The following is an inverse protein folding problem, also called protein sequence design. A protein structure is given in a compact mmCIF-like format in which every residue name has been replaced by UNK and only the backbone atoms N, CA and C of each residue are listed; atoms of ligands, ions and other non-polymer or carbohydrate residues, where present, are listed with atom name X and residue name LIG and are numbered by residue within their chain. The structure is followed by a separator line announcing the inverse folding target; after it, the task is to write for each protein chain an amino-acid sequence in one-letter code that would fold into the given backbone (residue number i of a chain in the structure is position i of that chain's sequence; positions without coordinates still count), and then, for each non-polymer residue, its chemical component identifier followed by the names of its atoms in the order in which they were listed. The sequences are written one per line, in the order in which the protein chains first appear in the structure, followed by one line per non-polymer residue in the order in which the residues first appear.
data_IF_470949676577
#
_entry.id   IF_470949676577
#
_cell.length_a   1.000
_cell.length_b   1.000
_cell.length_c   1.000
_cell.angle_alpha   90.00
_cell.angle_beta   90.00
_cell.angle_gamma   90.00
#
_symmetry.space_group_name_H-M   'P 1'
#
loop_
_entity.id
_entity.type
_entity.pdbx_description
1 polymer ?
#
# COMPACT_ATOMS: atom_id res chain seq x y z
N UNK A 1 -19.04 -76.79 2.35
CA UNK A 1 -18.86 -76.19 3.70
C UNK A 1 -18.21 -75.68 4.22
N UNK A 2 -18.01 -74.87 4.86
CA UNK A 2 -16.84 -74.13 5.78
C UNK A 2 -15.83 -73.28 4.99
N UNK A 3 -15.59 -71.92 5.02
CA UNK A 3 -16.35 -70.87 5.47
C UNK A 3 -15.39 -69.99 5.98
N UNK A 4 -14.57 -68.88 5.20
CA UNK A 4 -14.13 -67.84 5.66
C UNK A 4 -14.22 -66.85 6.62
N UNK A 5 -14.26 -66.67 7.59
CA UNK A 5 -13.97 -65.66 8.42
C UNK A 5 -13.37 -64.27 8.41
N UNK A 6 -14.02 -63.57 7.93
CA UNK A 6 -13.14 -62.22 7.95
C UNK A 6 -13.13 -61.54 9.28
N UNK A 7 -11.87 -61.13 9.79
CA UNK A 7 -11.42 -60.59 10.85
C UNK A 7 -11.71 -59.54 10.91
N UNK A 8 -12.57 -58.64 11.62
CA UNK A 8 -13.34 -57.47 12.17
C UNK A 8 -12.11 -56.87 12.80
N UNK A 9 -11.18 -56.26 12.33
CA UNK A 9 -10.30 -55.33 13.16
C UNK A 9 -10.92 -53.99 13.59
N UNK A 10 -11.17 -54.07 15.05
CA UNK A 10 -11.65 -52.29 15.14
C UNK A 10 -10.34 -52.02 15.85
N UNK A 11 -10.13 -51.00 15.34
CA UNK A 11 -8.75 -50.14 16.12
C UNK A 11 -8.92 -50.40 17.38
N UNK A 12 -7.64 -49.99 18.32
CA UNK A 12 -7.40 -49.92 19.84
C UNK A 12 -7.96 -48.72 20.45
N UNK A 13 -8.79 -48.83 21.02
CA UNK A 13 -9.69 -47.42 22.04
C UNK A 13 -8.88 -46.32 22.09
N UNK A 14 -7.78 -46.70 22.17
CA UNK A 14 -6.91 -45.21 22.38
C UNK A 14 -6.77 -44.05 20.80
N UNK A 15 -6.78 -44.98 19.99
CA UNK A 15 -6.32 -44.28 18.63
C UNK A 15 -7.78 -43.79 17.66
N UNK A 16 -8.99 -44.22 18.42
CA UNK A 16 -10.16 -43.68 17.96
C UNK A 16 -10.31 -42.22 18.71
N UNK A 17 -9.94 -42.43 19.97
CA UNK A 17 -9.66 -41.13 21.51
C UNK A 17 -9.18 -39.95 20.84
N UNK A 18 -7.76 -40.69 20.30
CA UNK A 18 -6.46 -39.26 19.46
C UNK A 18 -7.20 -39.04 18.02
N UNK A 19 -7.66 -39.53 17.70
CA UNK A 19 -8.15 -39.16 16.40
C UNK A 19 -9.79 -37.94 16.19
N UNK A 20 -10.32 -38.63 17.27
CA UNK A 20 -11.09 -37.77 18.10
C UNK A 20 -10.87 -36.16 18.40
N UNK A 21 -9.77 -36.30 19.55
CA UNK A 21 -9.51 -35.21 19.50
C UNK A 21 -8.59 -34.21 18.67
N UNK A 22 -7.72 -34.91 17.86
CA UNK A 22 -7.54 -34.17 16.70
C UNK A 22 -8.46 -33.55 16.10
N UNK A 23 -9.72 -34.27 15.33
CA UNK A 23 -10.50 -33.47 14.59
C UNK A 23 -10.96 -32.53 15.13
N UNK A 24 -11.77 -32.32 17.14
CA UNK A 24 -12.39 -31.76 17.79
C UNK A 24 -11.05 -30.17 17.52
N UNK A 25 -9.43 -30.38 17.80
CA UNK A 25 -8.58 -29.44 17.52
C UNK A 25 -8.76 -28.47 16.64
N UNK A 26 -8.98 -29.44 15.64
CA UNK A 26 -8.56 -28.69 13.96
C UNK A 26 -10.35 -28.32 13.70
N UNK A 27 -11.18 -28.77 14.07
CA UNK A 27 -12.87 -27.90 13.89
C UNK A 27 -12.36 -26.88 15.03
N UNK A 28 -11.86 -26.34 16.45
CA UNK A 28 -12.02 -25.67 17.43
C UNK A 28 -11.07 -24.35 16.31
N UNK A 29 -9.81 -24.62 15.61
CA UNK A 29 -9.17 -23.58 15.17
C UNK A 29 -9.55 -23.17 13.99
N UNK A 30 -10.05 -24.22 13.38
CA UNK A 30 -11.29 -23.72 11.64
C UNK A 30 -12.53 -22.97 12.18
N UNK A 31 -12.92 -23.33 13.40
CA UNK A 31 -14.10 -22.34 14.01
C UNK A 31 -13.46 -20.74 14.52
N UNK A 32 -12.58 -20.89 15.28
CA UNK A 32 -11.45 -19.90 15.36
C UNK A 32 -11.31 -18.72 14.82
N UNK A 33 -10.88 -19.71 13.95
CA UNK A 33 -10.11 -18.69 12.34
C UNK A 33 -11.44 -18.02 11.82
N UNK A 34 -12.15 -18.90 11.49
CA UNK A 34 -13.98 -18.32 10.92
C UNK A 34 -13.94 -16.82 11.31
N UNK A 35 -14.43 -16.89 12.89
CA UNK A 35 -14.48 -15.86 13.56
C UNK A 35 -14.06 -15.23 13.78
N UNK A 36 -12.71 -15.04 14.00
CA UNK A 36 -11.70 -14.10 13.26
C UNK A 36 -11.24 -13.01 12.62
N UNK A 37 -11.94 -14.35 11.41
CA UNK A 37 -11.87 -13.69 9.78
C UNK A 37 -13.06 -12.73 9.79
N UNK A 38 -14.40 -13.06 10.19
CA UNK A 38 -15.75 -12.73 10.48
C UNK A 38 -15.66 -11.08 11.41
N UNK A 39 -14.85 -11.47 12.19
CA UNK A 39 -14.93 -9.88 13.40
C UNK A 39 -14.00 -9.24 12.86
N UNK A 40 -13.19 -9.33 12.25
CA UNK A 40 -12.07 -8.42 11.28
C UNK A 40 -12.54 -7.67 10.05
N UNK A 41 -13.93 -8.27 9.05
CA UNK A 41 -14.99 -7.71 8.23
C UNK A 41 -15.52 -6.73 9.05
N UNK A 42 -16.10 -6.77 10.56
CA UNK A 42 -16.79 -5.75 11.29
C UNK A 42 -15.73 -4.71 11.95
N UNK A 43 -14.79 -4.33 12.30
CA UNK A 43 -13.99 -3.91 12.90
C UNK A 43 -14.17 -2.66 12.17
N UNK A 44 -14.18 -1.45 12.75
CA UNK A 44 -14.59 -0.02 12.56
C UNK A 44 -13.64 0.81 11.88
N UNK A 45 -12.23 -0.05 11.80
CA UNK A 45 -11.65 0.84 10.36
C UNK A 45 -11.83 0.74 9.22
N UNK A 46 -13.07 -0.02 8.78
CA UNK A 46 -13.99 0.25 7.43
C UNK A 46 -14.80 1.47 7.54
N UNK A 47 -14.80 2.22 8.32
CA UNK A 47 -15.65 3.82 8.53
C UNK A 47 -14.39 5.02 7.78
N UNK A 48 -13.39 4.68 8.21
CA UNK A 48 -12.18 5.51 7.47
C UNK A 48 -12.44 5.38 6.06
N UNK A 49 -12.39 4.54 5.16
CA UNK A 49 -12.09 3.61 3.91
C UNK A 49 -13.24 3.49 3.23
N UNK A 50 -14.42 2.97 4.03
CA UNK A 50 -15.72 2.71 3.11
C UNK A 50 -15.76 4.03 2.33
N UNK A 51 -16.14 3.24 0.86
CA UNK A 51 -16.85 4.00 0.10
C UNK A 51 -18.91 3.60 0.43
N UNK A 52 -18.78 4.74 1.19
CA UNK A 52 -20.12 5.35 0.96
C UNK A 52 -20.62 5.62 -0.04
N UNK A 53 -21.10 4.75 -0.36
CA UNK A 53 -21.33 4.53 -2.24
C UNK A 53 -22.33 6.19 -2.75
N UNK A 54 -22.21 6.48 -1.76
CA UNK A 54 -23.25 8.28 -2.29
C UNK A 54 -21.77 9.22 -2.69
N UNK A 55 -20.40 8.64 -2.29
CA UNK A 55 -19.10 9.62 -2.47
C UNK A 55 -18.23 9.19 -3.30
N UNK A 56 -18.55 7.82 -3.97
CA UNK A 56 -18.02 7.33 -5.50
C UNK A 56 -18.65 7.97 -6.61
N UNK A 57 -17.48 8.72 -7.79
CA UNK A 57 -18.17 8.84 -8.68
C UNK A 57 -17.70 7.96 -9.96
N UNK A 58 -18.50 8.11 -10.57
CA UNK A 58 -18.67 6.64 -11.60
C UNK A 58 -16.83 6.96 -12.21
N UNK A 59 -16.51 5.57 -12.90
CA UNK A 59 -15.63 6.01 -14.13
C UNK A 59 -15.76 7.05 -15.30
N UNK A 60 -14.42 7.76 -15.04
CA UNK A 60 -13.80 8.66 -16.16
C UNK A 60 -14.44 10.21 -15.33
N UNK A 61 -14.88 9.95 -14.37
CA UNK A 61 -15.89 11.27 -13.35
C UNK A 61 -14.82 11.55 -12.32
N UNK A 62 -14.86 12.85 -11.69
CA UNK A 62 -14.32 13.10 -10.54
C UNK A 62 -15.10 14.35 -9.75
N UNK A 63 -14.99 14.44 -8.15
CA UNK A 63 -15.53 14.99 -7.43
C UNK A 63 -14.93 16.02 -6.35
N UNK A 64 -14.81 17.18 -6.71
CA UNK A 64 -13.72 17.56 -5.65
C UNK A 64 -14.42 17.99 -4.50
N UNK A 65 -13.87 18.55 -2.88
CA UNK A 65 -14.39 18.91 -1.64
C UNK A 65 -15.41 20.30 -1.83
N UNK A 66 -16.76 20.21 -1.47
CA UNK A 66 -17.34 21.34 -1.77
C UNK A 66 -18.30 21.42 -3.56
N UNK A 67 -17.62 20.24 -4.01
CA UNK A 67 -18.47 20.10 -5.50
C UNK A 67 -19.67 18.91 -5.27
N UNK A 68 -20.76 19.33 -5.63
CA UNK A 68 -22.13 18.36 -5.48
C UNK A 68 -22.19 17.57 -6.30
N UNK A 69 -22.15 17.78 -7.81
CA UNK A 69 -22.32 16.73 -8.95
C UNK A 69 -20.53 16.05 -8.90
N UNK A 70 -20.21 15.15 -10.06
CA UNK A 70 -19.44 14.65 -10.47
C UNK A 70 -19.42 15.32 -11.56
N UNK A 71 -17.78 15.83 -12.21
CA UNK A 71 -17.91 15.90 -13.37
C UNK A 71 -16.43 15.06 -13.90
N UNK A 72 -17.24 14.35 -15.69
CA UNK A 72 -16.34 14.45 -16.42
C UNK A 72 -15.43 14.70 -16.39
N UNK A 73 -13.69 13.55 -16.54
CA UNK A 73 -12.10 13.91 -16.70
C UNK A 73 -12.14 15.24 -17.55
N UNK A 74 -11.40 16.54 -17.20
CA UNK A 74 -10.98 17.68 -17.87
C UNK A 74 -10.46 17.58 -19.56
N UNK A 75 -11.18 17.57 -20.06
CA UNK A 75 -10.38 17.44 -21.57
C UNK A 75 -9.16 18.49 -22.05
N UNK A 76 -8.65 18.58 -22.80
CA UNK A 76 -7.90 19.46 -23.49
C UNK A 76 -7.56 20.30 -23.35
N UNK A 77 -9.16 21.27 -24.07
CA UNK A 77 -9.72 22.78 -24.22
C UNK A 77 -9.87 23.16 -23.15
N UNK A 78 -10.51 22.75 -21.94
CA UNK A 78 -10.81 22.83 -20.71
C UNK A 78 -9.26 23.38 -19.96
N UNK A 79 -8.58 22.43 -20.16
CA UNK A 79 -7.36 22.67 -19.30
C UNK A 79 -6.27 23.58 -19.74
N UNK A 80 -6.31 24.02 -20.95
CA UNK A 80 -5.51 25.18 -21.74
C UNK A 80 -6.44 26.63 -21.39
N UNK A 81 -7.82 25.99 -21.66
CA UNK A 81 -8.63 27.85 -21.44
C UNK A 81 -8.82 28.22 -20.16
N UNK A 82 -8.76 27.40 -19.15
CA UNK A 82 -9.01 27.64 -17.39
C UNK A 82 -8.51 27.16 -16.69
N UNK A 83 -7.20 26.64 -16.69
CA UNK A 83 -6.13 26.20 -15.80
C UNK A 83 -4.92 27.40 -15.86
N UNK A 84 -5.25 27.85 -14.54
CA UNK A 84 -4.25 29.22 -14.20
C UNK A 84 -2.91 28.18 -13.74
N UNK A 85 -1.86 27.89 -14.15
CA UNK A 85 -0.80 27.93 -13.60
C UNK A 85 0.01 28.79 -12.78
N UNK A 86 0.29 28.50 -11.12
CA UNK A 86 0.83 29.39 -10.59
C UNK A 86 2.42 29.16 -10.18
N UNK A 87 2.80 28.32 -9.30
CA UNK A 87 3.96 27.92 -9.61
C UNK A 87 4.25 26.57 -9.60
N UNK A 88 5.98 26.25 -9.67
CA UNK A 88 6.65 25.02 -9.49
C UNK A 88 6.37 24.39 -8.02
N UNK A 89 5.95 22.94 -7.53
CA UNK A 89 5.61 21.97 -6.98
C UNK A 89 6.60 20.98 -6.72
N UNK A 90 6.89 20.92 -7.91
CA UNK A 90 7.84 19.07 -7.62
C UNK A 90 8.26 19.35 -9.12
N UNK A 91 9.80 18.86 -9.22
CA UNK A 91 10.20 18.11 -9.86
C UNK A 91 10.93 16.55 -10.54
N UNK A 92 10.47 15.97 -11.00
CA UNK A 92 11.17 14.59 -11.00
C UNK A 92 11.36 14.21 -12.45
N UNK A 93 11.90 12.84 -12.87
CA UNK A 93 12.94 12.80 -13.91
C UNK A 93 11.71 12.94 -15.35
N UNK A 94 10.73 12.38 -15.37
CA UNK A 94 9.44 12.08 -15.93
C UNK A 94 8.86 13.40 -15.42
N UNK A 95 7.80 13.91 -14.75
CA UNK A 95 7.34 14.89 -14.71
C UNK A 95 8.00 16.11 -13.96
N UNK A 96 7.52 17.49 -14.61
CA UNK A 96 7.69 18.52 -13.70
C UNK A 96 5.92 18.95 -13.32
N UNK A 97 5.81 19.23 -12.10
CA UNK A 97 4.46 19.56 -10.86
C UNK A 97 4.30 20.62 -10.78
N UNK A 98 3.58 21.25 -11.06
CA UNK A 98 3.07 22.78 -10.83
C UNK A 98 1.82 22.74 -9.97
N UNK A 99 1.82 23.71 -8.91
CA UNK A 99 0.35 24.59 -8.00
C UNK A 99 -0.54 25.13 -9.47
N UNK A 100 -1.46 24.95 -9.35
CA UNK A 100 -2.34 25.43 -10.24
C UNK A 100 -4.06 25.98 -9.90
N UNK A 101 -4.53 26.47 -10.26
CA UNK A 101 -5.88 26.94 -10.19
C UNK A 101 -6.81 26.39 -11.30
N UNK A 102 -8.17 26.11 -11.07
CA UNK A 102 -9.22 25.83 -11.89
C UNK A 102 -10.36 25.80 -11.40
N UNK A 103 -10.95 26.74 -11.47
CA UNK A 103 -12.27 27.65 -11.22
C UNK A 103 -12.50 27.69 -9.22
N UNK A 104 -11.27 28.50 -9.03
CA UNK A 104 -11.20 28.62 -7.57
C UNK A 104 -10.73 27.91 -6.94
N UNK A 105 -10.37 25.83 -7.30
CA UNK A 105 -9.93 24.91 -6.51
C UNK A 105 -8.42 25.04 -7.12
N UNK A 106 -7.75 24.75 -5.76
CA UNK A 106 -6.05 24.37 -5.89
C UNK A 106 -6.08 22.91 -6.57
N UNK A 107 -5.40 22.86 -7.89
CA UNK A 107 -5.07 21.40 -8.56
C UNK A 107 -3.69 21.04 -8.99
N UNK A 108 -3.08 19.92 -8.86
CA UNK A 108 -1.70 19.36 -9.49
C UNK A 108 -1.78 19.44 -10.98
N UNK A 109 -0.81 19.73 -11.74
CA UNK A 109 -0.68 20.36 -13.21
C UNK A 109 0.80 19.84 -13.57
N UNK A 110 0.30 18.67 -13.91
CA UNK A 110 2.28 17.78 -14.42
C UNK A 110 1.92 17.77 -15.87
N UNK A 111 3.27 17.87 -15.98
CA UNK A 111 3.79 17.97 -17.28
C UNK A 111 5.17 17.31 -17.66
N UNK A 112 5.15 16.80 -18.96
CA UNK A 112 6.43 15.97 -19.52
C UNK A 112 7.46 16.55 -18.77
N UNK A 113 8.11 16.24 -18.42
CA UNK A 113 9.65 17.20 -18.11
C UNK A 113 10.67 17.18 -19.25
N UNK A 114 10.91 16.24 -19.91
CA UNK A 114 11.68 15.76 -21.03
C UNK A 114 11.23 14.51 -22.01
N UNK A 115 11.41 14.69 -23.32
CA UNK A 115 10.83 14.29 -24.30
C UNK A 115 11.38 12.48 -24.45
N UNK A 116 11.65 11.94 -24.03
CA UNK A 116 12.52 10.65 -23.69
C UNK A 116 12.01 10.28 -22.83
N UNK A 117 10.78 10.94 -21.58
CA UNK A 117 10.34 9.95 -20.99
C UNK A 117 8.97 10.07 -21.14
N UNK A 118 8.91 10.29 -22.30
CA UNK A 118 7.33 10.13 -23.17
C UNK A 118 5.91 8.85 -22.54
N UNK A 119 7.13 7.67 -22.99
CA UNK A 119 6.48 6.42 -22.81
C UNK A 119 6.47 5.70 -21.35
N UNK A 120 6.87 6.39 -20.27
CA UNK A 120 6.66 6.51 -18.75
C UNK A 120 6.01 7.05 -18.67
N UNK A 121 5.66 8.48 -19.31
CA UNK A 121 4.73 9.08 -18.49
C UNK A 121 3.08 8.83 -19.75
N UNK A 122 2.99 8.30 -20.89
CA UNK A 122 1.52 7.71 -21.34
C UNK A 122 1.30 6.36 -20.10
N UNK A 123 2.47 5.73 -20.14
CA UNK A 123 2.38 4.51 -18.79
C UNK A 123 1.89 4.84 -17.71
N UNK A 124 2.16 5.58 -16.78
CA UNK A 124 1.53 6.21 -15.58
C UNK A 124 0.23 7.29 -16.03
N UNK A 125 0.27 7.54 -16.76
CA UNK A 125 -1.22 8.13 -17.50
C UNK A 125 -2.31 6.93 -17.44
N UNK A 126 -2.09 6.08 -17.96
CA UNK A 126 -2.76 5.00 -18.20
C UNK A 126 -3.31 3.61 -16.95
N UNK A 127 -2.10 3.89 -16.16
CA UNK A 127 -1.95 3.43 -14.94
C UNK A 127 -3.33 4.31 -13.29
N UNK A 128 -3.36 5.47 -14.24
CA UNK A 128 -3.53 6.97 -13.56
C UNK A 128 -5.24 6.36 -13.14
N UNK A 129 -5.59 6.45 -14.69
CA UNK A 129 -6.80 5.84 -14.71
C UNK A 129 -7.58 4.86 -14.55
N UNK A 130 -6.70 3.84 -15.11
CA UNK A 130 -7.11 2.22 -14.85
C UNK A 130 -7.33 2.06 -13.43
N UNK A 131 -6.49 2.86 -12.03
CA UNK A 131 -5.84 2.64 -11.10
C UNK A 131 -6.77 3.46 -9.91
N UNK A 132 -7.75 4.32 -10.49
CA UNK A 132 -8.50 5.64 -9.34
C UNK A 132 -9.23 4.05 -8.69
N UNK A 133 -9.02 4.90 -7.44
CA UNK A 133 -9.65 4.57 -6.23
C UNK A 133 -9.32 5.20 -5.07
N UNK A 134 -9.80 4.50 -3.77
CA UNK A 134 -9.19 5.81 -2.53
C UNK A 134 -7.67 5.48 -2.05
N UNK A 135 -6.97 4.38 -2.83
CA UNK A 135 -5.64 4.67 -2.78
C UNK A 135 -4.99 5.23 -3.65
N UNK A 136 -5.51 5.48 -4.08
CA UNK A 136 -4.67 6.60 -6.15
C UNK A 136 -5.00 8.20 -5.69
N UNK A 137 -4.28 8.84 -6.08
CA UNK A 137 -4.48 10.38 -6.10
C UNK A 137 -5.66 10.36 -7.63
N UNK A 138 -6.70 11.42 -7.40
CA UNK A 138 -7.73 11.66 -8.11
C UNK A 138 -7.18 12.58 -9.38
N UNK A 139 -7.80 11.32 -10.55
CA UNK A 139 -7.78 12.03 -11.50
C UNK A 139 -8.61 13.21 -12.30
N UNK A 140 -8.23 14.36 -12.34
CA UNK A 140 -9.43 15.21 -12.60
C UNK A 140 -9.36 15.79 -14.53
N UNK A 141 -8.11 15.54 -15.10
CA UNK A 141 -8.20 15.54 -16.50
C UNK A 141 -6.90 15.52 -16.82
N UNK A 142 -6.88 15.21 -18.34
CA UNK A 142 -5.76 15.17 -18.76
C UNK A 142 -5.57 15.73 -20.43
N UNK A 143 -4.51 16.10 -20.28
CA UNK A 143 -4.08 16.12 -22.39
C UNK A 143 -3.31 15.53 -22.80
N UNK A 144 -3.06 14.75 -23.56
CA UNK A 144 -1.95 13.45 -24.34
C UNK A 144 -1.87 14.65 -25.12
N UNK A 145 -1.62 15.38 -26.11
CA UNK A 145 -1.33 16.15 -27.02
C UNK A 145 -0.09 17.03 -26.57
N UNK A 146 -0.42 17.75 -25.67
CA UNK A 146 -0.03 18.37 -24.35
C UNK A 146 0.72 17.71 -23.75
N UNK A 147 0.65 16.32 -23.39
CA UNK A 147 1.56 15.65 -22.12
C UNK A 147 0.92 16.33 -21.18
N UNK A 148 0.28 16.54 -20.67
CA UNK A 148 -0.52 17.06 -19.35
C UNK A 148 -1.22 16.53 -18.68
N UNK A 149 -1.54 16.53 -17.65
CA UNK A 149 -2.06 15.63 -16.80
C UNK A 149 -2.90 16.51 -15.10
N UNK A 150 -3.70 16.44 -14.23
CA UNK A 150 -4.60 16.85 -13.65
C UNK A 150 -4.71 16.66 -12.93
N UNK A 151 -4.18 16.60 -11.69
CA UNK A 151 -4.84 15.83 -10.02
C UNK A 151 -5.30 16.78 -9.15
N UNK A 152 -6.02 16.12 -7.78
CA UNK A 152 -6.14 16.93 -6.95
C UNK A 152 -4.87 17.42 -6.41
N UNK A 153 -5.13 18.50 -5.62
CA UNK A 153 -3.89 18.96 -5.33
C UNK A 153 -3.73 18.73 -3.11
N UNK A 154 -2.81 18.16 -2.80
CA UNK A 154 -2.10 17.53 -1.53
C UNK A 154 -1.31 18.88 -0.81
N UNK A 155 -1.94 19.77 -0.05
CA UNK A 155 -0.97 20.56 0.48
C UNK A 155 0.17 20.15 1.42
N UNK A 156 -0.16 18.52 1.89
CA UNK A 156 1.13 18.40 2.50
C UNK A 156 2.04 17.89 1.91
N UNK A 157 1.67 17.56 0.31
CA UNK A 157 2.89 17.05 -0.55
C UNK A 157 3.28 15.92 -0.70
N UNK A 158 4.19 15.23 -0.57
CA UNK A 158 5.06 14.13 -0.46
C UNK A 158 5.01 13.14 0.90
N UNK A 159 5.20 11.73 0.76
CA UNK A 159 4.66 11.32 2.04
C UNK A 159 6.24 11.37 3.09
N UNK A 160 7.07 11.78 2.13
CA UNK A 160 8.43 12.11 3.49
C UNK A 160 8.05 13.36 3.83
N UNK A 161 7.58 14.37 3.75
CA UNK A 161 7.23 15.15 4.70
C UNK A 161 6.22 15.12 5.84
N UNK A 162 6.30 13.55 6.37
CA UNK A 162 5.26 13.31 7.16
C UNK A 162 5.44 14.10 8.59
N UNK A 163 7.11 13.67 8.83
CA UNK A 163 7.41 13.71 10.37
C UNK A 163 7.30 15.31 10.72
N UNK A 164 7.81 16.11 9.50
CA UNK A 164 7.36 17.66 9.61
C UNK A 164 6.54 17.95 10.01
N UNK A 165 5.24 17.57 8.78
CA UNK A 165 4.03 17.81 9.34
C UNK A 165 3.38 17.59 10.96
N UNK A 166 3.34 16.42 10.97
CA UNK A 166 2.92 15.87 12.05
C UNK A 166 3.66 16.79 13.82
N UNK A 167 5.37 17.19 13.56
CA UNK A 167 5.85 17.75 14.33
C UNK A 167 5.03 19.70 14.48
N UNK A 168 4.79 19.71 13.22
CA UNK A 168 4.49 21.79 13.32
C UNK A 168 3.61 21.41 14.47
N UNK A 169 3.51 22.78 15.13
CA UNK A 169 2.13 23.20 15.53
C UNK A 169 1.00 23.26 14.83
N UNK A 170 -0.11 22.87 15.44
CA UNK A 170 -1.26 22.50 14.66
C UNK A 170 -1.60 21.16 14.73
N UNK A 171 -0.74 20.18 14.23
CA UNK A 171 -0.85 19.08 13.99
C UNK A 171 -0.48 18.22 14.76
N UNK A 172 0.49 18.68 15.92
CA UNK A 172 0.95 17.99 17.24
C UNK A 172 -0.03 16.56 17.66
N UNK A 173 -1.49 17.21 17.98
CA UNK A 173 -2.42 15.93 18.62
C UNK A 173 -2.54 15.18 17.89
N UNK A 174 -2.11 15.03 16.39
CA UNK A 174 -2.46 14.12 15.36
C UNK A 174 -0.84 13.23 15.59
N UNK A 175 0.50 13.83 16.20
CA UNK A 175 1.24 12.74 16.20
C UNK A 175 1.39 11.79 17.16
N UNK A 176 0.58 11.05 16.85
CA UNK A 176 0.51 10.03 17.78
C UNK A 176 1.17 8.31 16.94
N UNK A 177 1.37 7.09 17.75
CA UNK A 177 1.50 6.12 17.32
C UNK A 177 0.33 5.40 16.42
N UNK A 178 -0.98 5.84 16.92
CA UNK A 178 -2.03 5.31 15.75
C UNK A 178 -2.53 5.73 14.81
N UNK A 179 -1.89 7.12 14.67
CA UNK A 179 -2.18 7.96 13.54
C UNK A 179 -1.15 7.78 12.41
N UNK A 180 -0.02 7.48 12.80
CA UNK A 180 1.42 7.40 11.93
C UNK A 180 1.77 5.48 11.87
N UNK A 181 0.69 4.29 12.71
CA UNK A 181 0.50 3.02 12.52
C UNK A 181 -0.85 2.96 11.35
N UNK A 182 -1.68 4.00 11.46
CA UNK A 182 -2.56 4.01 10.38
C UNK A 182 -1.87 4.16 9.08
N UNK A 183 -1.13 5.32 9.08
CA UNK A 183 -0.47 5.61 7.57
C UNK A 183 0.40 4.75 6.81
N UNK A 184 0.95 3.79 7.90
CA UNK A 184 1.37 2.52 7.97
C UNK A 184 0.95 1.37 7.19
N UNK A 185 -0.59 1.24 7.61
CA UNK A 185 -1.57 0.40 7.08
C UNK A 185 -1.97 0.74 5.70
N UNK A 186 -2.29 2.22 5.54
CA UNK A 186 -2.75 2.87 4.56
C UNK A 186 -1.84 2.86 2.95
N UNK A 187 -0.79 2.70 3.56
CA UNK A 187 0.97 2.17 2.35
C UNK A 187 0.38 0.93 1.82
N UNK A 188 0.42 0.36 2.90
CA UNK A 188 0.07 -1.42 2.80
C UNK A 188 -0.83 -1.79 2.06
N UNK A 189 -2.47 -1.38 2.01
CA UNK A 189 -3.27 -0.92 1.23
C UNK A 189 -3.54 -0.74 0.38
N UNK A 190 -2.38 0.03 -0.36
CA UNK A 190 -2.19 0.57 -1.38
C UNK A 190 -1.74 -0.72 -2.29
N UNK A 191 0.07 -1.28 -1.59
CA UNK A 191 0.44 -2.46 -2.29
C UNK A 191 -0.63 -3.77 -2.30
N UNK A 192 -1.59 -3.69 -1.83
CA UNK A 192 -2.41 -5.00 -1.46
C UNK A 192 -3.14 -4.70 -2.67
N UNK A 193 -3.91 -3.51 -2.87
CA UNK A 193 -4.70 -3.02 -4.31
C UNK A 193 -3.81 -3.08 -5.36
N UNK A 194 -2.43 -2.41 -5.59
CA UNK A 194 -1.27 -2.95 -6.56
C UNK A 194 -1.74 -3.97 -6.87
N UNK A 195 -0.92 -4.78 -6.21
CA UNK A 195 -0.94 -6.57 -6.42
C UNK A 195 -2.24 -7.49 -6.76
N UNK A 196 -3.14 -6.60 -6.97
CA UNK A 196 -4.42 -6.92 -6.97
C UNK A 196 -5.38 -6.16 -8.02
N UNK A 197 -4.57 -5.56 -8.53
CA UNK A 197 -5.56 -4.37 -9.10
C UNK A 197 -6.25 -5.10 -10.49
N UNK A 198 -7.43 -3.73 -10.82
CA UNK A 198 -7.70 -4.25 -12.58
C UNK A 198 -7.10 -4.38 -13.64
N UNK A 199 -5.86 -3.67 -13.71
CA UNK A 199 -5.19 -3.82 -14.87
C UNK A 199 -4.06 -5.09 -14.29
N UNK A 200 -4.35 -6.27 -13.50
CA UNK A 200 -3.44 -7.55 -13.26
C UNK A 200 -2.36 -7.11 -11.77
N UNK A 201 -1.78 -7.87 -11.32
CA UNK A 201 -0.56 -7.65 -10.39
C UNK A 201 0.34 -6.90 -10.91
N UNK A 202 0.73 -5.76 -10.31
CA UNK A 202 1.96 -4.39 -10.92
C UNK A 202 2.83 -4.54 -9.71
N UNK A 203 4.21 -3.93 -9.80
CA UNK A 203 4.87 -4.00 -8.93
C UNK A 203 5.40 -2.61 -8.54
N UNK A 204 5.43 -2.07 -7.59
CA UNK A 204 6.21 -0.53 -7.38
C UNK A 204 8.04 -0.07 -7.75
N UNK A 205 7.99 -0.37 -8.85
CA UNK A 205 9.45 -0.63 -9.61
C UNK A 205 10.18 0.75 -9.10
N UNK A 206 9.74 1.88 -8.71
CA UNK A 206 10.20 3.52 -8.37
C UNK A 206 10.94 3.45 -7.06
N UNK A 207 11.35 2.41 -6.60
CA UNK A 207 11.15 2.24 -4.71
C UNK A 207 12.61 1.85 -4.43
N UNK A 208 14.08 2.47 -5.09
CA UNK A 208 15.40 1.47 -4.71
C UNK A 208 15.74 2.23 -3.19
N UNK A 209 15.34 3.19 -2.95
CA UNK A 209 15.48 3.97 -1.44
C UNK A 209 14.43 4.22 -0.53
N UNK A 210 14.66 4.38 0.08
CA UNK A 210 13.04 4.81 1.21
C UNK A 210 13.18 6.25 0.66
N UNK A 211 13.80 7.35 0.62
CA UNK A 211 13.00 8.60 0.09
C UNK A 211 12.79 8.75 -1.04
N UNK A 212 13.10 7.79 -2.27
CA UNK A 212 12.75 7.84 -3.31
C UNK A 212 11.13 6.98 -3.65
N UNK A 213 11.29 6.30 -2.48
CA UNK A 213 9.84 5.18 -2.03
C UNK A 213 8.72 6.25 -1.68
N UNK A 214 9.04 6.98 -0.36
CA UNK A 214 7.83 7.84 0.21
C UNK A 214 7.66 8.95 -1.10
N UNK A 215 8.53 9.30 -2.15
CA UNK A 215 8.13 10.83 -3.03
C UNK A 215 6.95 10.23 -3.85
N UNK A 216 6.78 8.63 -3.76
CA UNK A 216 5.68 8.46 -4.87
C UNK A 216 4.78 8.64 -4.33
N UNK A 217 4.39 8.71 -2.85
CA UNK A 217 2.71 8.71 -2.73
C UNK A 217 2.72 10.42 -1.90
N UNK A 218 1.57 10.63 -1.74
CA UNK A 218 1.21 11.85 -0.94
C UNK A 218 0.68 11.84 0.59
N UNK A 219 0.56 12.53 0.92
CA UNK A 219 -0.47 12.57 2.45
C UNK A 219 -0.98 13.58 2.23
N UNK A 220 -2.82 13.09 2.65
CA UNK A 220 -3.64 14.11 2.68
C UNK A 220 -3.91 14.78 3.64
N UNK A 221 -4.86 16.18 3.43
CA UNK A 221 -5.18 16.51 4.75
C UNK A 221 -5.68 16.43 5.95
N UNK A 222 -6.22 14.91 5.83
CA UNK A 222 -6.89 14.55 6.47
C UNK A 222 -6.47 12.87 6.85
N UNK A 223 -4.80 13.14 6.70
CA UNK A 223 -3.57 11.95 7.13
C UNK A 223 -3.83 10.46 6.86
N UNK A 224 -4.42 10.77 6.04
CA UNK A 224 -4.06 9.17 4.53
C UNK A 224 -2.56 9.68 3.67
N UNK A 225 -2.35 8.15 3.68
CA UNK A 225 -1.64 7.76 1.88
C UNK A 225 -1.71 7.18 0.72
N UNK A 226 -1.79 8.12 -0.15
CA UNK A 226 -2.27 8.26 -1.47
C UNK A 226 -1.01 8.11 -2.41
N UNK A 227 -1.15 6.99 -3.47
CA UNK A 227 0.06 6.87 -4.47
C UNK A 227 -0.44 8.21 -5.33
N UNK A 228 0.42 8.69 -6.26
CA UNK A 228 0.67 9.46 -6.82
C UNK A 228 1.72 9.38 -8.38
N UNK A 229 2.76 8.62 -8.11
CA UNK A 229 3.87 8.24 -9.03
C UNK A 229 3.78 7.26 -9.61
N UNK A 230 2.71 6.58 -10.56
CA UNK A 230 2.88 5.51 -11.27
C UNK A 230 3.18 4.99 -12.66
N UNK A 231 4.15 5.88 -12.67
CA UNK A 231 5.45 5.80 -14.42
C UNK A 231 5.97 4.66 -14.36
N UNK A 232 6.34 3.85 -13.22
CA UNK A 232 7.10 2.32 -13.32
C UNK A 232 6.11 1.52 -12.68
N UNK A 233 5.20 0.79 -12.75
CA UNK A 233 4.37 -0.42 -12.62
C UNK A 233 4.11 -1.70 -13.79
N UNK A 234 4.99 -2.13 -13.88
CA UNK A 234 5.44 -3.36 -14.64
C UNK A 234 4.17 -4.29 -14.41
N UNK A 235 3.36 -5.20 -15.33
CA UNK A 235 2.95 -6.39 -14.99
C UNK A 235 3.54 -7.79 -14.45
N UNK A 236 3.28 -7.85 -13.57
CA UNK A 236 3.67 -9.60 -13.17
C UNK A 236 2.31 -10.47 -13.20
N UNK A 237 2.32 -11.62 -13.88
CA UNK A 237 1.92 -12.80 -14.06
C UNK A 237 2.38 -14.10 -13.50
N UNK A 238 2.30 -14.54 -12.67
CA UNK A 238 3.04 -15.71 -12.55
C UNK A 238 2.38 -17.23 -12.48
N UNK A 239 0.81 -16.68 -13.03
CA UNK A 239 0.77 -17.80 -13.80
C UNK A 239 0.71 -18.24 -14.68
N UNK A 240 1.26 -17.18 -15.59
CA UNK A 240 1.71 -17.22 -17.18
C UNK A 240 3.44 -17.45 -17.37
N UNK A 241 3.70 -17.35 -16.18
CA UNK A 241 5.57 -16.80 -15.87
C UNK A 241 6.09 -15.60 -16.47
N UNK A 242 5.00 -14.33 -16.40
CA UNK A 242 5.17 -13.07 -16.51
C UNK A 242 5.82 -12.60 -15.19
N UNK A 243 7.29 -12.39 -15.56
CA UNK A 243 8.37 -11.95 -14.82
C UNK A 243 8.58 -9.97 -14.79
N UNK A 244 9.13 -9.75 -13.82
CA UNK A 244 9.54 -8.06 -14.05
C UNK A 244 11.01 -7.53 -13.69
N UNK A 245 11.65 -6.69 -14.65
CA UNK A 245 13.14 -5.86 -13.63
C UNK A 245 12.74 -4.49 -13.56
N UNK A 246 12.86 -3.73 -12.82
CA UNK A 246 12.39 -2.43 -12.48
C UNK A 246 13.43 -1.90 -12.71
N UNK A 247 13.69 -1.58 -14.58
CA UNK A 247 14.69 -0.44 -15.01
C UNK A 247 15.81 -1.80 -15.43
N UNK A 248 16.60 -0.90 -16.26
CA UNK A 248 17.56 -1.51 -17.34
C UNK A 248 19.39 -1.16 -16.33
N UNK A 249 18.65 -0.91 -15.77
CA UNK A 249 20.27 -0.09 -14.68
C UNK A 249 20.30 -1.31 -13.76
N UNK A 250 22.30 -1.32 -12.94
CA UNK A 250 22.14 -2.18 -11.86
C UNK A 250 21.56 -1.43 -10.91
N UNK A 251 20.64 -2.10 -10.27
CA UNK A 251 20.73 -1.61 -8.58
C UNK A 251 21.59 -2.47 -7.48
N UNK A 252 21.63 -1.46 -6.80
CA UNK A 252 22.81 -2.06 -5.45
C UNK A 252 22.05 -1.44 -3.88
N UNK A 253 22.58 -1.60 -2.83
CA UNK A 253 22.39 -1.51 -1.61
C UNK A 253 21.21 -2.67 -0.78
N UNK A 254 21.03 -2.29 0.63
CA UNK A 254 19.82 -2.98 0.94
C UNK A 254 18.86 -3.03 0.96
N UNK A 255 18.19 -1.66 1.10
CA UNK A 255 16.73 -1.38 0.51
C UNK A 255 16.22 -2.11 -0.58
N UNK A 256 17.17 -2.67 -1.99
CA UNK A 256 15.89 -2.96 -2.83
C UNK A 256 15.80 -4.96 -2.38
N UNK A 257 15.10 -5.48 -2.68
CA UNK A 257 14.88 -6.61 -1.86
C UNK A 257 16.33 -7.90 -2.97
N UNK A 258 17.23 -8.59 -2.17
CA UNK A 258 18.71 -9.17 -2.60
C UNK A 258 18.03 -10.36 -4.16
N UNK A 259 16.94 -10.55 -4.57
CA UNK A 259 16.95 -11.00 -6.02
C UNK A 259 16.93 -9.48 -6.94
N UNK A 260 16.92 -8.66 -6.53
CA UNK A 260 17.18 -7.18 -7.62
C UNK A 260 18.33 -6.82 -7.63
N UNK A 261 19.49 -7.78 -6.40
CA UNK A 261 21.01 -7.04 -6.96
C UNK A 261 21.58 -8.16 -8.07
N UNK A 262 22.43 -7.56 -8.38
CA UNK A 262 23.47 -8.69 -9.78
C UNK A 262 24.08 -9.86 -9.12
N UNK A 263 23.52 -10.87 -9.40
CA UNK A 263 23.33 -12.37 -8.85
C UNK A 263 25.23 -13.16 -9.04
N UNK A 264 25.56 -12.46 -10.18
CA UNK A 264 27.38 -13.28 -10.28
C UNK A 264 28.38 -12.29 -10.19
N UNK A 265 28.19 -11.38 -8.82
CA UNK A 265 29.32 -10.90 -8.77
C UNK A 265 30.28 -10.12 -9.49
N UNK A 266 31.33 -9.66 -8.99
CA UNK A 266 32.44 -9.10 -10.05
C UNK A 266 32.91 -9.77 -10.86
N UNK A 267 32.71 -11.32 -11.34
CA UNK A 267 33.21 -12.22 -12.15
C UNK A 267 32.65 -11.80 -13.39
N UNK A 268 31.47 -11.38 -13.51
CA UNK A 268 31.01 -11.29 -14.83
C UNK A 268 29.93 -9.41 -14.50
N UNK A 269 30.36 -8.42 -15.83
CA UNK A 269 29.84 -7.18 -15.13
C UNK A 269 28.25 -7.50 -15.73
N UNK A 270 28.10 -6.35 -15.52
CA UNK A 270 26.55 -6.18 -15.04
C UNK A 270 26.31 -6.17 -16.62
N UNK A 271 25.02 -6.85 -17.12
CA UNK A 271 24.35 -7.03 -18.31
C UNK A 271 22.58 -6.78 -17.87
N UNK A 272 21.72 -6.09 -18.65
CA UNK A 272 20.43 -6.44 -18.10
C UNK A 272 20.08 -7.80 -19.04
N UNK A 273 19.94 -8.22 -20.06
CA UNK A 273 19.59 -9.49 -20.89
C UNK A 273 19.89 -10.75 -19.91
N UNK A 274 20.80 -10.16 -18.74
CA UNK A 274 21.63 -11.81 -18.02
C UNK A 274 21.17 -11.54 -16.37
N UNK A 275 20.19 -10.45 -16.37
CA UNK A 275 19.65 -10.40 -15.13
C UNK A 275 18.00 -10.72 -14.58
N UNK A 276 18.77 -12.13 -13.60
CA UNK A 276 17.70 -12.77 -13.39
C UNK A 276 15.81 -11.62 -13.37
N UNK A 277 14.61 -12.21 -13.77
CA UNK A 277 13.25 -10.95 -13.86
C UNK A 277 12.97 -11.66 -11.91
N UNK A 278 12.12 -10.42 -11.29
CA UNK A 278 11.73 -11.10 -10.17
C UNK A 278 10.48 -10.82 -9.92
N UNK A 279 9.56 -10.57 -9.07
CA UNK A 279 8.11 -10.29 -9.13
C UNK A 279 7.78 -9.41 -7.71
N UNK A 280 6.31 -9.50 -7.38
CA UNK A 280 5.61 -8.16 -6.72
C UNK A 280 6.38 -8.33 -4.88
N UNK A 281 7.13 -9.54 -4.89
CA UNK A 281 8.23 -10.00 -3.48
C UNK A 281 8.62 -8.40 -3.04
N UNK A 282 9.36 -8.19 -4.29
CA UNK A 282 9.91 -6.85 -4.58
C UNK A 282 9.43 -5.63 -3.58
N UNK A 283 8.17 -5.74 -3.38
CA UNK A 283 7.59 -4.54 -2.83
C UNK A 283 7.86 -4.60 -0.89
N UNK A 284 7.09 -6.62 -0.83
CA UNK A 284 6.59 -7.13 0.77
C UNK A 284 8.60 -6.33 1.08
N UNK A 285 9.50 -6.86 0.82
CA UNK A 285 11.18 -6.71 1.10
C UNK A 285 11.15 -4.76 1.62
N UNK A 286 10.58 -4.51 1.19
CA UNK A 286 10.29 -2.75 1.56
C UNK A 286 9.29 -2.10 2.75
N UNK A 287 8.12 -3.23 2.73
CA UNK A 287 7.49 -2.46 3.65
C UNK A 287 8.04 -2.24 5.02
N UNK A 288 8.83 -2.87 5.65
CA UNK A 288 8.90 -2.62 7.53
C UNK A 288 9.97 -1.64 7.30
N UNK A 289 10.89 -1.15 6.65
CA UNK A 289 11.72 -0.19 6.24
C UNK A 289 10.70 1.21 6.08
N UNK A 290 9.60 1.08 5.13
CA UNK A 290 8.53 2.29 5.60
C UNK A 290 7.69 2.35 6.66
N UNK A 291 7.53 0.95 7.05
CA UNK A 291 6.55 1.05 8.41
C UNK A 291 7.44 2.25 9.68
N UNK A 292 8.88 1.59 9.73
CA UNK A 292 9.31 2.50 10.75
C UNK A 292 9.96 3.50 10.66
N UNK A 293 10.25 4.27 9.04
CA UNK A 293 9.67 5.65 9.12
C UNK A 293 8.65 6.03 9.97
N UNK A 294 7.45 5.83 9.11
CA UNK A 294 6.29 6.18 9.41
C UNK A 294 5.44 6.56 10.89
N UNK A 295 6.53 5.59 11.57
CA UNK A 295 6.05 4.75 13.15
C UNK A 295 6.85 6.16 13.43
N UNK A 296 8.01 6.37 13.40
CA UNK A 296 8.88 7.63 13.57
C UNK A 296 9.19 7.16 15.09
N UNK A 297 9.64 7.91 16.57
CA UNK A 297 9.73 7.77 17.52
C UNK A 297 9.01 8.76 18.33
N UNK A 298 7.71 8.13 18.70
CA UNK A 298 6.60 8.87 19.40
C UNK A 298 6.11 7.63 20.47
N UNK A 299 5.53 8.14 21.42
CA UNK A 299 5.48 6.97 23.02
C UNK A 299 4.30 6.01 22.18
N UNK A 300 4.79 5.23 22.35
CA UNK A 300 4.22 3.70 21.61
C UNK A 300 4.58 3.12 20.44
N UNK A 301 5.17 4.28 20.16
CA UNK A 301 6.34 3.43 18.31
C UNK A 301 6.84 2.30 18.94
N UNK A 302 7.55 1.96 19.78
CA UNK A 302 8.28 0.79 20.45
C UNK A 302 7.44 0.04 20.28
N UNK A 303 6.61 -0.41 20.90
CA UNK A 303 5.11 -1.57 21.59
C UNK A 303 4.63 -1.94 20.00
N UNK A 304 4.43 -1.16 18.85
CA UNK A 304 4.16 -1.57 17.63
C UNK A 304 4.93 -2.10 16.93
N UNK A 305 6.65 -1.48 16.78
CA UNK A 305 7.73 -2.70 16.57
C UNK A 305 7.39 -3.57 16.71
N UNK A 306 7.69 -4.11 18.23
CA UNK A 306 7.57 -5.52 18.98
C UNK A 306 7.05 -6.30 18.49
N UNK A 307 5.41 -5.70 18.32
CA UNK A 307 4.51 -6.37 17.97
C UNK A 307 4.74 -6.92 16.34
N UNK A 308 5.18 -5.84 15.18
CA UNK A 308 5.12 -6.48 14.23
C UNK A 308 7.10 -6.77 13.82
N UNK A 309 7.82 -7.33 15.04
CA UNK A 309 8.93 -7.96 14.84
C UNK A 309 9.35 -9.05 13.84
N UNK A 310 8.33 -9.75 14.16
CA UNK A 310 8.05 -11.48 13.32
C UNK A 310 7.88 -11.49 12.12
N UNK A 311 6.71 -10.56 11.93
CA UNK A 311 6.12 -10.06 10.47
C UNK A 311 7.26 -9.35 9.83
N UNK A 312 7.95 -8.29 10.18
CA UNK A 312 9.08 -7.80 9.68
C UNK A 312 9.75 -8.44 9.16
N UNK A 313 10.76 -9.70 10.26
CA UNK A 313 11.60 -10.52 9.65
C UNK A 313 10.88 -11.50 8.42
N UNK A 314 9.89 -11.49 8.81
CA UNK A 314 9.38 -12.39 7.43
C UNK A 314 8.99 -11.89 6.28
N UNK A 315 9.23 -10.52 6.12
CA UNK A 315 9.14 -9.87 5.03
C UNK A 315 10.49 -9.32 4.59
N UNK A 316 11.31 -9.49 5.06
CA UNK A 316 12.62 -9.57 5.11
C UNK A 316 13.40 -11.25 4.78
N UNK A 317 12.91 -11.81 4.73
CA UNK A 317 13.15 -13.05 3.82
C UNK A 317 13.84 -13.20 2.73
N UNK A 318 15.35 -13.95 2.34
CA UNK A 318 15.97 -13.74 1.41
C UNK A 318 15.30 -14.38 0.16
N UNK A 319 14.30 -15.61 0.72
CA UNK A 319 14.08 -16.45 -0.40
C UNK A 319 12.70 -15.74 -0.83
N UNK A 320 12.18 -15.07 -1.52
CA UNK A 320 10.70 -14.27 -1.66
C UNK A 320 9.79 -15.35 -1.54
N UNK A 321 9.42 -16.52 -2.12
CA UNK A 321 8.37 -17.19 -1.78
C UNK A 321 8.17 -17.32 -0.15
N UNK A 322 8.88 -17.31 0.45
CA UNK A 322 9.03 -17.50 1.91
C UNK A 322 8.40 -16.12 2.82
N UNK A 323 8.58 -15.16 1.81
CA UNK A 323 8.07 -13.60 2.54
C UNK A 323 6.17 -13.92 2.35
N UNK A 324 5.74 -13.07 2.74
CA UNK A 324 4.00 -13.07 3.50
C UNK A 324 3.73 -12.63 2.03
N UNK A 325 2.65 -12.73 1.66
CA UNK A 325 1.81 -11.33 1.05
C UNK A 325 1.46 -10.11 1.71
N UNK A 326 0.98 -9.03 0.65
CA UNK A 326 0.50 -8.15 1.03
C UNK A 326 -1.07 -7.99 2.09
N UNK A 327 -1.46 -9.19 1.33
CA UNK A 327 -2.81 -9.32 2.42
C UNK A 327 -2.68 -9.62 3.64
N UNK A 328 -1.37 -10.89 3.64
CA UNK A 328 -1.17 -10.99 5.24
C UNK A 328 -0.62 -10.20 6.04
N UNK A 329 0.58 -9.48 5.65
CA UNK A 329 0.95 -8.17 5.99
C UNK A 329 -0.36 -7.30 7.07
N UNK A 330 -0.84 -6.36 5.51
CA UNK A 330 -2.47 -5.73 5.82
C UNK A 330 -3.05 -6.36 7.21
N UNK A 331 -3.72 -7.57 7.57
CA UNK A 331 -4.49 -8.55 8.37
C UNK A 331 -3.75 -8.59 9.51
N UNK A 332 -2.47 -8.47 9.64
CA UNK A 332 -1.81 -8.78 10.40
C UNK A 332 -1.66 -7.26 11.21
N UNK A 333 -1.26 -6.38 10.56
CA UNK A 333 -1.03 -5.04 10.84
C UNK A 333 -2.46 -4.77 11.11
N UNK A 334 -3.54 -4.64 10.90
CA UNK A 334 -5.06 -4.51 11.59
C UNK A 334 -4.99 -4.73 12.93
N UNK A 335 -4.82 -6.25 12.99
CA UNK A 335 -5.19 -6.95 13.88
C UNK A 335 -4.28 -6.34 15.00
N UNK A 336 -2.93 -6.19 14.68
CA UNK A 336 -1.87 -5.52 15.94
C UNK A 336 -2.81 -3.99 16.58
N UNK A 337 -3.01 -3.32 15.33
CA UNK A 337 -3.86 -2.16 15.80
C UNK A 337 -4.97 -1.98 16.55
N UNK A 338 -5.75 -2.88 16.50
CA UNK A 338 -6.77 -2.98 17.20
C UNK A 338 -5.98 -4.00 18.67
N UNK A 339 -5.77 -4.53 18.52
CA UNK A 339 -5.44 -4.80 19.92
C UNK A 339 -4.86 -3.90 21.25
N UNK A 340 -3.66 -3.06 20.38
CA UNK A 340 -3.24 -2.13 21.15
C UNK A 340 -4.41 -0.85 21.23
N UNK A 341 -5.24 -0.50 20.41
CA UNK A 341 -6.02 0.10 21.05
C UNK A 341 -7.22 0.02 21.98
N UNK A 342 -7.48 -1.35 21.87
CA UNK A 342 -8.38 -1.77 22.91
C UNK A 342 -7.87 -2.13 24.29
N UNK A 343 -6.28 -2.50 24.34
CA UNK A 343 -5.54 -2.49 25.58
C UNK A 343 -5.57 -0.78 26.06
N UNK A 344 -5.30 0.25 25.17
CA UNK A 344 -5.32 1.91 25.64
C UNK A 344 -6.82 2.17 26.06
N UNK A 345 -7.49 1.98 25.66
CA UNK A 345 -8.95 2.13 26.22
C UNK A 345 -9.47 1.83 27.55
N UNK A 346 -8.84 0.38 28.05
CA UNK A 346 -8.75 -1.05 28.71
C UNK A 346 -8.10 -0.24 30.32
N UNK A 347 -6.96 0.54 29.73
CA UNK A 347 -6.22 0.97 30.89
C UNK A 347 -6.88 2.36 31.36
N UNK A 348 -7.15 3.31 29.77
CA UNK A 348 -7.77 4.75 30.41
C UNK A 348 -9.24 4.42 31.42
N UNK A 349 -9.95 3.75 31.29
CA UNK A 349 -11.18 3.44 32.03
C UNK A 349 -10.71 2.91 33.56
N UNK A 350 -9.35 2.15 33.84
CA UNK A 350 -8.94 1.64 35.03
C UNK A 350 -8.15 3.22 35.85
N UNK A 351 -7.16 3.87 35.05
CA UNK A 351 -6.75 5.16 35.52
C UNK A 351 -8.17 6.17 35.86
N UNK A 352 -9.25 6.73 35.03
CA UNK A 352 -10.06 7.64 35.04
C UNK A 352 -11.03 6.54 36.67
N UNK A 353 -11.04 5.53 37.29
CA UNK A 353 -12.00 5.42 38.13
C UNK A 353 -11.08 5.30 39.26
N UNK A 354 -9.68 5.53 39.05
CA UNK A 354 -8.68 5.53 40.69
C UNK A 354 -8.53 7.01 41.06
N UNK A 355 -8.99 8.04 40.16
CA UNK A 355 -8.85 9.76 40.54
C UNK A 355 -10.51 9.86 40.97
N UNK A 356 -11.35 9.00 41.26
CA UNK A 356 -12.48 9.45 42.16
C UNK A 356 -12.70 8.56 43.04
N UNK A 357 -11.81 8.15 44.17
CA UNK A 357 -12.11 7.64 45.45
C UNK A 357 -11.21 9.02 46.48
#
# INVERSE_FOLDING_TARGET
MQGTTAGNHNPPMLLRVTMGLISLVVALLAVTAFFRMELLHHLPWAKGLEDNSSDSCPYGHFRLRGMKDCLSWLPCEVIQSEVTVVKLIGRGAVKQVFLANWRGHKVAFSRLAVSEFSNDFFHGLEMLKGLQSVYVVKLLGYCEEDHTILTEYHPFGSLINVNSILEREGHRDFNTWEIRFHLAIDYVMFLQFLHNSPLGPRVMCDSNDLRKTLSQYLLTTDLHVIANDLDALPLVNRSTGVLVKCGVRQLQGDFVAPEQLWPFGDDLPFSDDLMPPYDEKTDVWKIPDVTDFLLGQVEGSDVVRLHLFQLHQDCKRTVPQQRPSSLMVLQSYKAVYTSLTQESELSDSYSSTSYDL
#
